data_IF_800764226589
#
_entry.id   IF_800764226589
#
_cell.length_a   1.000
_cell.length_b   1.000
_cell.length_c   1.000
_cell.angle_alpha   90.00
_cell.angle_beta   90.00
_cell.angle_gamma   90.00
#
_symmetry.space_group_name_H-M   'P 1'
#
loop_
_entity.id
_entity.type
_entity.pdbx_description
1 polymer ?
#
# COMPACT_ATOMS: atom_id res chain seq x y z
N UNK A 1 20.73 -13.39 -48.95
CA UNK A 1 20.23 -13.51 -47.86
C UNK A 1 18.39 -12.78 -47.44
N UNK A 2 17.91 -13.84 -47.18
CA UNK A 2 16.38 -13.77 -47.94
C UNK A 2 15.19 -12.99 -47.53
N UNK A 3 14.77 -12.10 -48.01
CA UNK A 3 13.49 -11.37 -47.59
C UNK A 3 12.79 -11.79 -46.82
N UNK A 4 12.81 -13.36 -46.96
CA UNK A 4 11.70 -14.10 -46.25
C UNK A 4 11.73 -13.89 -44.55
N UNK A 5 13.04 -13.96 -44.28
CA UNK A 5 13.56 -14.10 -42.98
C UNK A 5 12.73 -12.84 -42.04
N UNK A 6 12.53 -11.44 -43.12
CA UNK A 6 12.32 -10.35 -42.37
C UNK A 6 11.26 -9.86 -42.22
N UNK A 7 10.26 -10.12 -43.35
CA UNK A 7 8.76 -10.11 -43.08
C UNK A 7 8.35 -10.81 -41.92
N UNK A 8 8.52 -12.15 -41.76
CA UNK A 8 8.33 -13.17 -40.53
C UNK A 8 8.60 -12.15 -39.43
N UNK A 9 9.55 -11.99 -38.89
CA UNK A 9 10.22 -11.02 -38.06
C UNK A 9 9.61 -9.73 -37.48
N UNK A 10 8.52 -8.84 -38.61
CA UNK A 10 7.97 -8.20 -38.66
C UNK A 10 6.63 -8.48 -38.01
N UNK A 11 6.12 -9.29 -38.80
CA UNK A 11 4.88 -9.71 -37.96
C UNK A 11 4.80 -10.53 -36.87
N UNK A 12 5.75 -11.07 -36.41
CA UNK A 12 5.96 -11.41 -34.69
C UNK A 12 5.75 -10.53 -34.06
N UNK A 13 6.84 -9.36 -34.42
CA UNK A 13 6.61 -8.25 -33.73
C UNK A 13 5.47 -7.39 -33.34
N UNK A 14 4.46 -7.04 -34.66
CA UNK A 14 3.51 -6.29 -34.71
C UNK A 14 2.20 -7.37 -34.17
N UNK A 15 2.04 -8.53 -34.17
CA UNK A 15 1.64 -9.58 -33.11
C UNK A 15 1.77 -9.22 -31.71
N UNK A 16 2.72 -9.40 -31.41
CA UNK A 16 3.19 -8.86 -30.32
C UNK A 16 2.59 -7.56 -29.65
N UNK A 17 2.93 -6.70 -30.50
CA UNK A 17 2.36 -5.25 -29.74
C UNK A 17 1.02 -5.03 -29.72
N UNK A 18 0.13 -5.75 -30.61
CA UNK A 18 -1.34 -5.83 -30.47
C UNK A 18 -1.60 -6.64 -29.56
N UNK A 19 -1.19 -7.73 -29.17
CA UNK A 19 -1.62 -8.88 -27.62
C UNK A 19 -0.84 -7.93 -26.68
N UNK A 20 -0.35 -6.80 -26.63
CA UNK A 20 0.17 -6.24 -25.67
C UNK A 20 -0.51 -5.12 -25.08
N UNK A 21 -1.04 -4.23 -26.12
CA UNK A 21 -2.19 -3.29 -25.94
C UNK A 21 -3.37 -3.95 -25.68
N UNK A 22 -4.04 -5.19 -26.05
CA UNK A 22 -4.82 -6.13 -25.92
C UNK A 22 -4.88 -6.28 -24.32
N UNK A 23 -4.14 -6.88 -24.09
CA UNK A 23 -3.75 -7.06 -22.64
C UNK A 23 -4.16 -6.22 -21.68
N UNK A 24 -3.36 -4.74 -22.14
CA UNK A 24 -3.63 -3.34 -21.04
C UNK A 24 -4.49 -3.10 -21.23
N UNK A 25 -5.33 -2.81 -21.94
CA UNK A 25 -6.62 -2.17 -22.12
C UNK A 25 -7.82 -3.32 -21.45
N UNK A 26 -8.13 -4.75 -21.29
CA UNK A 26 -8.82 -5.48 -20.71
C UNK A 26 -8.04 -5.27 -19.46
N UNK A 27 -6.88 -5.15 -19.06
CA UNK A 27 -7.08 -4.91 -17.43
C UNK A 27 -7.55 -3.83 -16.78
N UNK A 28 -8.47 -3.07 -17.41
CA UNK A 28 -9.12 -1.80 -16.84
C UNK A 28 -7.91 -0.72 -15.65
N UNK A 29 -6.93 -1.37 -15.53
CA UNK A 29 -5.81 -0.86 -14.57
C UNK A 29 -5.29 0.58 -14.55
N UNK A 30 -5.32 0.80 -15.56
CA UNK A 30 -4.85 2.21 -16.17
C UNK A 30 -5.78 2.87 -16.94
N UNK A 31 -7.52 2.63 -16.79
CA UNK A 31 -8.46 4.03 -17.54
C UNK A 31 -8.11 4.88 -17.05
N UNK A 32 -8.52 5.58 -15.24
CA UNK A 32 -8.00 6.56 -15.21
C UNK A 32 -7.04 7.47 -16.10
N UNK A 33 -5.90 6.91 -15.61
CA UNK A 33 -4.63 7.36 -16.51
C UNK A 33 -4.61 7.47 -18.31
N UNK A 34 -5.19 6.46 -18.74
CA UNK A 34 -5.62 6.69 -20.18
C UNK A 34 -6.31 8.16 -20.39
N UNK A 35 -7.56 7.84 -19.44
CA UNK A 35 -8.80 9.13 -20.00
C UNK A 35 -8.38 10.46 -19.25
N UNK A 36 -7.46 10.67 -18.27
CA UNK A 36 -7.29 11.81 -17.88
C UNK A 36 -6.10 12.92 -18.71
N UNK A 37 -5.37 11.78 -19.10
CA UNK A 37 -4.23 12.44 -20.05
C UNK A 37 -3.74 11.95 -21.25
N UNK A 38 -5.30 11.51 -22.29
CA UNK A 38 -6.01 11.56 -22.92
C UNK A 38 -4.45 10.31 -23.95
N UNK A 39 -3.98 9.80 -23.12
CA UNK A 39 -3.01 8.44 -24.12
C UNK A 39 -3.96 7.92 -25.05
N UNK A 40 -3.03 8.11 -26.33
CA UNK A 40 -3.33 7.38 -27.34
C UNK A 40 -3.05 6.18 -27.81
N UNK A 41 -3.50 4.89 -28.20
CA UNK A 41 -3.27 3.37 -29.10
C UNK A 41 -1.42 3.54 -29.26
N UNK A 42 -0.93 4.47 -29.69
CA UNK A 42 0.47 4.61 -30.42
C UNK A 42 1.54 4.73 -29.06
N UNK A 43 0.89 5.44 -28.55
CA UNK A 43 1.57 5.85 -27.36
C UNK A 43 1.49 5.00 -25.88
N UNK A 44 0.71 4.38 -25.64
CA UNK A 44 0.97 2.91 -24.79
C UNK A 44 1.87 1.61 -25.73
N UNK A 45 1.31 1.65 -27.28
CA UNK A 45 2.07 0.71 -27.43
C UNK A 45 3.78 0.89 -27.54
N UNK A 46 4.45 2.39 -27.45
CA UNK A 46 5.78 2.71 -27.18
C UNK A 46 6.01 2.45 -26.24
N UNK A 47 5.29 2.38 -25.14
CA UNK A 47 5.72 2.25 -23.65
C UNK A 47 4.65 1.24 -23.06
N UNK A 48 4.64 0.13 -23.83
CA UNK A 48 3.81 -1.02 -23.22
C UNK A 48 4.59 -2.11 -22.15
N UNK A 49 6.28 -1.82 -21.75
CA UNK A 49 6.76 -1.86 -21.32
C UNK A 49 6.95 -1.78 -19.44
N UNK A 50 6.37 -0.58 -19.75
CA UNK A 50 5.93 0.38 -18.65
C UNK A 50 4.95 -0.19 -18.03
N UNK A 51 3.68 -0.57 -18.43
CA UNK A 51 2.64 -0.72 -18.41
C UNK A 51 2.68 -1.89 -18.10
N UNK A 52 2.91 -3.42 -18.54
CA UNK A 52 3.66 -4.81 -18.97
C UNK A 52 4.05 -4.71 -17.43
N UNK A 53 4.86 -4.24 -17.14
CA UNK A 53 5.63 -4.31 -15.77
C UNK A 53 4.77 -3.99 -14.74
N UNK A 54 4.02 -3.05 -14.64
CA UNK A 54 2.81 -2.52 -13.40
C UNK A 54 1.95 -3.83 -13.47
N UNK A 55 0.99 -4.74 -14.53
CA UNK A 55 0.43 -5.33 -14.68
C UNK A 55 1.06 -6.44 -13.98
N UNK A 56 2.30 -6.90 -14.26
CA UNK A 56 2.89 -8.33 -13.54
C UNK A 56 3.09 -8.10 -12.22
N UNK A 57 3.64 -6.74 -11.93
CA UNK A 57 3.64 -6.81 -10.42
C UNK A 57 2.48 -6.72 -10.13
N UNK A 58 1.17 -6.30 -10.03
CA UNK A 58 -0.44 -5.79 -9.75
C UNK A 58 -0.59 -7.45 -8.81
N UNK A 59 -0.24 -8.20 -9.96
CA UNK A 59 -0.55 -9.72 -10.12
C UNK A 59 0.33 -10.54 -9.40
N UNK A 60 1.69 -10.38 -8.75
CA UNK A 60 2.43 -10.45 -7.56
C UNK A 60 2.07 -9.89 -6.55
N UNK A 61 1.52 -8.95 -6.26
CA UNK A 61 1.35 -8.01 -5.58
C UNK A 61 -0.34 -8.31 -4.28
N UNK A 62 -1.16 -9.04 -5.33
CA UNK A 62 -2.51 -9.22 -5.17
C UNK A 62 -2.86 -10.47 -3.92
N UNK A 63 -1.74 -11.11 -3.48
CA UNK A 63 -1.85 -12.34 -2.74
C UNK A 63 -0.95 -11.41 -1.53
N UNK A 64 -0.24 -10.41 -1.76
CA UNK A 64 0.93 -9.98 -0.30
C UNK A 64 0.26 -9.51 0.48
N UNK A 65 0.50 -10.49 1.42
CA UNK A 65 0.04 -9.99 3.01
C UNK A 65 0.76 -8.95 3.65
N UNK A 66 2.11 -8.95 3.43
CA UNK A 66 3.13 -8.17 4.67
C UNK A 66 4.72 -7.94 3.89
N UNK A 67 5.33 -7.04 4.08
CA UNK A 67 6.42 -6.61 3.40
C UNK A 67 7.30 -8.18 3.54
N UNK A 68 7.27 -9.10 4.81
CA UNK A 68 8.26 -10.05 5.15
C UNK A 68 7.86 -11.09 3.50
N UNK A 69 6.66 -11.47 3.12
CA UNK A 69 6.05 -12.08 1.80
C UNK A 69 6.69 -11.51 0.71
N UNK A 70 6.91 -10.08 0.60
CA UNK A 70 7.15 -9.58 -0.73
C UNK A 70 8.28 -10.22 -1.54
N UNK A 71 7.52 -10.32 -2.81
CA UNK A 71 7.95 -11.35 -3.87
C UNK A 71 8.68 -9.69 -4.99
N UNK A 72 8.68 -8.58 -4.92
CA UNK A 72 9.48 -8.00 -5.77
C UNK A 72 11.04 -7.86 -5.44
N UNK A 73 11.40 -7.35 -6.53
CA UNK A 73 12.87 -7.57 -6.43
C UNK A 73 13.09 -5.98 -5.48
N UNK A 74 12.55 -4.91 -5.85
CA UNK A 74 12.28 -4.01 -4.93
C UNK A 74 11.38 -3.73 -3.65
N UNK A 75 11.67 -4.96 -2.47
CA UNK A 75 10.82 -4.99 -1.40
C UNK A 75 10.21 -3.65 -0.78
N UNK A 76 9.15 -3.31 -0.60
CA UNK A 76 8.21 -2.42 0.11
C UNK A 76 8.09 -0.73 -0.84
N UNK A 77 8.61 -1.14 -1.96
CA UNK A 77 7.88 -0.38 -3.35
C UNK A 77 6.81 -0.62 -4.24
N UNK A 78 6.64 -0.04 -5.10
CA UNK A 78 5.84 -0.18 -5.74
C UNK A 78 5.52 1.07 -7.29
N UNK A 79 5.40 0.45 -8.65
CA UNK A 79 5.30 1.39 -9.53
C UNK A 79 4.05 1.73 -9.71
N UNK A 80 4.01 3.26 -10.50
CA UNK A 80 3.35 3.67 -10.68
C UNK A 80 3.11 4.40 -12.09
N UNK A 81 2.37 4.65 -13.04
CA UNK A 81 2.87 5.50 -14.79
C UNK A 81 2.79 7.38 -13.96
N UNK A 82 3.97 7.87 -14.39
CA UNK A 82 3.71 9.23 -14.11
C UNK A 82 4.06 9.75 -15.77
N UNK A 83 5.03 11.11 -15.30
CA UNK A 83 5.34 11.74 -16.38
C UNK A 83 7.09 12.44 -15.61
N UNK A 84 7.87 12.00 -16.80
CA UNK A 84 9.48 12.71 -16.68
C UNK A 84 9.24 13.94 -16.53
N UNK A 85 11.04 14.54 -16.19
CA UNK A 85 10.81 15.96 -17.14
C UNK A 85 10.61 16.75 -18.28
N UNK A 86 10.59 15.49 -19.20
CA UNK A 86 10.66 15.34 -20.96
C UNK A 86 9.06 15.40 -21.29
N UNK A 87 7.86 14.91 -20.18
CA UNK A 87 6.71 14.65 -20.52
C UNK A 87 6.53 13.61 -21.15
N UNK A 88 7.37 12.71 -20.99
CA UNK A 88 7.09 11.47 -21.66
C UNK A 88 6.73 10.37 -20.10
N UNK A 89 5.87 9.65 -20.78
CA UNK A 89 5.57 8.36 -19.92
C UNK A 89 6.68 7.51 -19.06
N UNK A 90 6.35 7.34 -17.85
CA UNK A 90 7.60 7.36 -17.09
C UNK A 90 7.31 6.45 -15.87
N UNK A 91 7.92 5.19 -15.91
CA UNK A 91 7.90 4.32 -14.18
C UNK A 91 8.09 5.46 -12.89
N UNK A 92 7.47 5.59 -11.95
CA UNK A 92 7.58 6.38 -11.12
C UNK A 92 7.40 5.05 -9.89
N UNK A 93 8.22 5.39 -8.71
CA UNK A 93 7.98 4.22 -7.97
C UNK A 93 7.65 5.07 -6.15
N UNK A 94 6.79 4.35 -6.01
CA UNK A 94 6.14 4.60 -4.26
C UNK A 94 6.58 4.12 -3.37
N UNK A 95 5.93 3.79 -2.33
CA UNK A 95 6.79 2.70 -1.03
C UNK A 95 4.93 2.24 -0.86
N UNK A 96 4.81 1.15 -0.64
CA UNK A 96 4.20 0.11 -0.93
C UNK A 96 3.50 0.63 0.19
N UNK A 97 2.11 0.44 0.51
CA UNK A 97 1.23 0.52 1.47
C UNK A 97 1.47 0.17 2.73
N UNK A 98 1.51 -1.71 2.39
CA UNK A 98 2.32 -2.44 3.30
C UNK A 98 3.70 -2.08 3.84
N UNK A 99 4.25 -1.23 3.15
CA UNK A 99 5.44 -0.93 4.02
C UNK A 99 5.46 -0.19 5.70
N UNK A 100 5.67 -1.12 6.73
CA UNK A 100 5.38 -1.09 8.06
C UNK A 100 6.10 0.77 7.96
N UNK A 101 7.30 0.72 7.71
CA UNK A 101 8.11 2.18 7.70
C UNK A 101 7.15 3.31 7.60
N UNK A 102 6.82 3.45 6.42
CA UNK A 102 5.76 4.77 5.82
C UNK A 102 4.58 4.73 6.34
N UNK A 103 3.88 3.42 7.10
CA UNK A 103 2.86 3.79 7.51
C UNK A 103 3.09 4.26 9.04
N UNK A 104 4.36 4.30 9.85
CA UNK A 104 4.37 4.69 10.94
C UNK A 104 5.01 5.92 11.02
N UNK A 105 6.04 6.54 10.08
CA UNK A 105 5.98 7.80 9.85
C UNK A 105 4.84 8.47 9.23
N UNK A 106 3.85 7.79 8.56
CA UNK A 106 2.26 8.63 8.54
C UNK A 106 2.14 9.38 9.91
N UNK A 107 1.97 8.07 10.57
CA UNK A 107 1.05 8.20 11.84
C UNK A 107 1.89 8.96 12.97
N UNK A 108 3.23 8.42 13.16
CA UNK A 108 3.86 8.65 14.40
C UNK A 108 5.27 9.86 14.23
N UNK A 109 5.40 10.59 14.98
CA UNK A 109 6.38 11.74 14.94
C UNK A 109 7.60 10.78 15.99
N UNK A 110 7.30 10.10 16.85
CA UNK A 110 8.56 9.41 17.31
C UNK A 110 7.70 8.16 17.88
N UNK A 111 8.54 7.06 17.39
CA UNK A 111 8.25 5.66 18.41
C UNK A 111 9.00 4.40 18.81
N UNK A 112 8.81 4.41 20.27
CA UNK A 112 9.53 3.47 20.96
C UNK A 112 9.39 2.18 21.51
N UNK A 113 8.58 1.72 20.45
CA UNK A 113 7.82 0.25 20.07
C UNK A 113 7.96 -0.79 19.03
N UNK A 114 7.83 -2.06 19.14
CA UNK A 114 8.02 -3.00 17.95
C UNK A 114 6.82 -2.30 16.45
N UNK A 115 7.89 -2.21 15.04
CA UNK A 115 7.50 -1.46 13.99
C UNK A 115 6.19 -2.57 13.80
N UNK A 116 5.99 -3.69 14.41
CA UNK A 116 4.93 -4.36 13.94
C UNK A 116 3.16 -4.17 14.38
N UNK A 117 3.46 -3.24 15.47
CA UNK A 117 2.12 -1.95 15.79
C UNK A 117 1.16 -1.67 14.90
N UNK A 118 1.54 -1.65 13.52
CA UNK A 118 0.84 -1.30 12.34
C UNK A 118 -0.01 -2.41 11.57
N UNK A 119 0.21 -3.53 12.11
CA UNK A 119 -0.43 -4.60 12.30
C UNK A 119 -1.93 -5.18 13.06
N UNK A 120 -1.96 -4.23 13.80
CA UNK A 120 -3.14 -4.22 14.71
C UNK A 120 -3.90 -3.20 14.97
N UNK A 121 -4.47 -3.40 15.64
CA UNK A 121 -6.26 -2.36 15.10
C UNK A 121 -7.11 -2.76 16.72
N UNK A 122 -8.17 -1.77 16.75
CA UNK A 122 -8.75 -1.80 18.14
C UNK A 122 -9.22 -3.46 18.97
N UNK A 123 -9.15 -3.60 17.27
CA UNK A 123 -9.87 -5.23 17.51
C UNK A 123 -9.10 -6.28 17.82
N UNK A 124 -7.82 -6.15 17.46
CA UNK A 124 -6.57 -6.78 17.95
C UNK A 124 -6.71 -6.54 19.82
N UNK A 125 -6.93 -5.57 20.44
CA UNK A 125 -7.10 -5.95 21.81
C UNK A 125 -8.11 -6.30 22.35
N UNK A 126 -9.13 -6.85 21.73
CA UNK A 126 -10.17 -8.13 22.41
C UNK A 126 -9.63 -9.69 22.07
N UNK A 127 -8.96 -10.12 23.34
CA UNK A 127 -8.97 -11.51 22.96
C UNK A 127 -10.39 -11.88 23.98
N UNK A 128 -10.49 -13.23 23.97
CA UNK A 128 -11.64 -13.86 24.32
C UNK A 128 -11.55 -13.89 25.99
N UNK A 129 -10.13 -14.45 26.00
CA UNK A 129 -9.16 -15.11 27.57
C UNK A 129 -9.89 -13.75 28.70
N UNK A 130 -9.57 -12.94 27.81
CA UNK A 130 -9.92 -11.17 29.10
C UNK A 130 -10.44 -10.14 28.22
N UNK A 131 -11.85 -10.37 28.08
CA UNK A 131 -12.52 -9.51 27.28
C UNK A 131 -13.49 -8.95 28.39
N UNK A 132 -13.84 -9.44 29.78
CA UNK A 132 -13.79 -8.52 30.52
C UNK A 132 -13.27 -8.01 31.32
N UNK A 133 -11.94 -8.37 31.71
CA UNK A 133 -11.25 -7.18 32.48
C UNK A 133 -10.93 -5.94 31.25
N UNK A 134 -11.09 -6.30 30.05
CA UNK A 134 -10.28 -5.08 29.12
C UNK A 134 -11.96 -4.13 28.44
N UNK A 135 -13.02 -4.85 28.56
CA UNK A 135 -14.04 -4.06 28.08
C UNK A 135 -13.98 -2.62 28.56
N UNK A 136 -14.04 -2.61 29.72
CA UNK A 136 -14.02 -0.90 30.15
C UNK A 136 -12.70 -0.23 29.12
N UNK A 137 -11.80 -0.58 29.42
CA UNK A 137 -10.86 0.53 29.06
C UNK A 137 -11.30 -0.10 26.95
N UNK A 138 -11.59 -0.65 26.44
CA UNK A 138 -11.86 -0.54 25.15
C UNK A 138 -12.76 0.39 24.85
N UNK A 139 -13.54 0.32 25.73
CA UNK A 139 -14.99 1.67 26.04
C UNK A 139 -14.20 2.87 25.88
N UNK A 140 -13.26 2.68 27.01
CA UNK A 140 -12.77 3.94 27.10
C UNK A 140 -12.13 4.71 25.78
N UNK A 141 -11.48 3.92 25.33
CA UNK A 141 -10.48 4.38 24.15
C UNK A 141 -11.80 4.34 23.03
N UNK A 142 -12.71 3.76 22.91
CA UNK A 142 -13.73 4.38 22.12
C UNK A 142 -14.50 5.61 22.24
N UNK A 143 -14.42 6.00 22.97
CA UNK A 143 -14.87 6.92 23.78
C UNK A 143 -14.50 8.46 23.30
N UNK A 144 -13.08 8.29 23.23
CA UNK A 144 -12.22 9.60 22.87
C UNK A 144 -12.00 8.99 21.36
N UNK A 145 -12.47 8.43 20.69
CA UNK A 145 -11.87 8.50 19.60
C UNK A 145 -13.23 9.09 18.80
N UNK A 146 -14.60 9.03 19.58
CA UNK A 146 -15.69 9.51 19.09
C UNK A 146 -15.73 11.36 19.42
N UNK A 147 -15.46 11.09 20.88
CA UNK A 147 -15.73 12.56 21.51
C UNK A 147 -14.44 13.51 21.17
N UNK A 148 -14.95 15.01 21.17
CA UNK A 148 -13.55 15.88 21.28
C UNK A 148 -13.00 16.20 22.39
N UNK A 149 -13.46 15.38 23.40
CA UNK A 149 -13.06 15.88 25.12
C UNK A 149 -11.19 16.06 25.24
N UNK A 150 -10.94 17.11 25.98
CA UNK A 150 -9.71 16.90 26.51
C UNK A 150 -9.19 15.85 27.56
N UNK A 151 -10.14 15.07 27.46
CA UNK A 151 -10.11 13.86 28.67
C UNK A 151 -8.42 13.27 28.40
N UNK A 152 -7.70 13.01 29.06
CA UNK A 152 -6.19 11.50 28.67
C UNK A 152 -7.22 10.16 29.09
N UNK A 153 -6.35 8.92 28.78
CA UNK A 153 -6.28 8.15 29.53
C UNK A 153 -5.28 7.66 30.40
N UNK A 154 -5.62 6.81 31.73
CA UNK A 154 -4.52 6.81 32.68
C UNK A 154 -4.59 5.57 32.68
N UNK A 155 -3.52 4.40 32.22
CA UNK A 155 -3.51 3.26 32.36
C UNK A 155 -2.39 2.52 33.33
N UNK A 156 -3.25 1.67 34.49
CA UNK A 156 -2.36 1.20 35.66
C UNK A 156 -2.58 -0.73 35.78
N UNK A 157 -1.47 -1.12 36.35
CA UNK A 157 -1.95 -2.46 36.56
C UNK A 157 -0.70 -2.94 36.42
N UNK A 158 -0.33 -4.77 36.67
CA UNK A 158 0.51 -5.36 37.19
C UNK A 158 1.47 -4.92 35.52
N UNK A 159 2.91 -5.59 36.07
CA UNK A 159 3.96 -5.90 34.78
C UNK A 159 3.17 -6.93 34.64
N UNK A 160 3.63 -6.50 32.94
CA UNK A 160 3.29 -7.45 31.88
C UNK A 160 1.75 -7.99 31.13
N UNK A 161 1.03 -7.06 31.90
CA UNK A 161 -0.62 -6.59 31.52
C UNK A 161 -0.75 -5.84 30.20
N UNK A 162 0.32 -6.23 29.57
CA UNK A 162 0.21 -5.67 27.96
C UNK A 162 -0.32 -4.53 28.12
N UNK A 163 -0.13 -3.10 29.02
CA UNK A 163 -0.07 -1.82 29.03
C UNK A 163 0.28 -1.21 27.96
N UNK A 164 1.46 -0.86 27.53
CA UNK A 164 2.44 -0.36 26.02
C UNK A 164 1.78 -0.96 25.19
N UNK A 165 1.86 -2.37 25.39
CA UNK A 165 0.94 -2.80 23.74
C UNK A 165 -0.43 -2.15 23.08
N UNK A 166 -0.82 -1.96 24.34
CA UNK A 166 -2.56 -1.61 24.44
C UNK A 166 -2.50 -0.13 23.83
N UNK A 167 -1.32 0.54 24.87
CA UNK A 167 -1.52 2.16 24.20
C UNK A 167 -0.78 2.52 23.00
N UNK A 168 0.19 1.71 22.54
CA UNK A 168 0.75 1.92 21.07
C UNK A 168 -0.71 1.71 19.86
N UNK A 169 -0.89 0.22 20.29
CA UNK A 169 -1.97 0.02 19.09
C UNK A 169 -2.86 1.17 19.09
N UNK A 170 -3.42 1.89 20.56
CA UNK A 170 -4.71 2.91 20.30
C UNK A 170 -3.88 3.95 20.09
N UNK A 171 -2.97 4.62 19.99
CA UNK A 171 -2.50 5.61 19.72
C UNK A 171 -2.04 5.51 17.66
N UNK A 172 -1.62 4.58 17.63
CA UNK A 172 -1.67 4.27 16.02
C UNK A 172 -2.96 4.18 15.53
N UNK A 173 -4.29 3.97 16.01
CA UNK A 173 -5.44 3.90 15.94
C UNK A 173 -5.92 5.58 15.82
N UNK A 174 -5.73 6.33 17.30
CA UNK A 174 -5.96 7.36 17.49
C UNK A 174 -5.44 8.67 16.38
N UNK A 175 -4.04 8.12 15.67
CA UNK A 175 -3.47 8.95 14.84
C UNK A 175 -4.08 8.77 13.67
N UNK A 176 -4.59 7.69 13.17
CA UNK A 176 -5.44 7.23 11.91
C UNK A 176 -6.45 7.81 11.75
N UNK A 177 -7.56 7.69 13.17
CA UNK A 177 -8.93 8.28 13.02
C UNK A 177 -8.95 9.62 13.24
N UNK A 178 -8.25 10.68 13.84
CA UNK A 178 -7.81 12.10 14.13
C UNK A 178 -7.12 12.78 13.31
N UNK A 179 -6.68 12.08 12.18
CA UNK A 179 -5.52 12.27 10.80
C UNK A 179 -4.76 13.07 11.85
N UNK A 180 -3.86 12.65 12.88
CA UNK A 180 -2.86 13.23 14.09
C UNK A 180 -1.76 12.33 14.00
N UNK A 181 -0.42 13.00 14.25
CA UNK A 181 1.18 12.25 14.79
C UNK A 181 0.82 12.37 15.99
N UNK A 182 1.38 11.30 16.45
CA UNK A 182 1.87 10.87 17.73
C UNK A 182 3.19 10.56 17.93
N UNK A 183 3.73 11.21 19.48
CA UNK A 183 5.00 10.51 19.77
C UNK A 183 4.27 9.56 21.15
N UNK A 184 5.08 8.08 20.89
CA UNK A 184 4.90 7.23 21.95
C UNK A 184 6.68 6.61 21.99
#
# INVERSE_FOLDING_TARGET
>A
MDKVSFDIVNKDLTQKREDALLKIKNSHLFDEFIKKYEINDQEIINNASKFLKILEENETCKNCMDLSLCKMINKGVHYFLGFDSNGEIALKMEPCKKNNVVILNKYFIYLDYDKDIVNYDINSLVNPDYIYSRKKLILAFKDLLTTSTNKGIYLYGSRQAGKSFMLAVFSKVYAERKNKKVAF
#
